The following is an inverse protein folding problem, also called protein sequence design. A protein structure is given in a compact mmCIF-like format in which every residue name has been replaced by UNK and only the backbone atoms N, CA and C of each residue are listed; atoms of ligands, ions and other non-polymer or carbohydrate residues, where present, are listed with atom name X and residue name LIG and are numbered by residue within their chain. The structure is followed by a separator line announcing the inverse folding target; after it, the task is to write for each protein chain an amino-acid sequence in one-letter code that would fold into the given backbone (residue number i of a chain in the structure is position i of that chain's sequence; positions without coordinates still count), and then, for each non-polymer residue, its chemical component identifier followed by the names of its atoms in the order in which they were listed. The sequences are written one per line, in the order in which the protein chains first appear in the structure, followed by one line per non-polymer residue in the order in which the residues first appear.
data_IF_448766748248
#
_entry.id   IF_448766748248
#
_cell.length_a   1.000
_cell.length_b   1.000
_cell.length_c   1.000
_cell.angle_alpha   90.00
_cell.angle_beta   90.00
_cell.angle_gamma   90.00
#
_symmetry.space_group_name_H-M   'P 1'
#
loop_
_entity.id
_entity.type
_entity.pdbx_description
1 polymer ?
#
# COMPACT_ATOMS: atom_id res chain seq x y z
N UNK A 1 3.18 36.54 1.40
CA UNK A 1 2.61 35.69 2.89
C UNK A 1 1.63 35.19 2.80
N UNK A 2 -0.05 36.04 2.92
CA UNK A 2 -1.31 35.49 3.11
C UNK A 2 -1.24 34.14 1.91
N UNK A 3 -1.51 34.78 0.68
CA UNK A 3 -2.12 34.24 -0.59
C UNK A 3 -0.68 33.10 -1.06
N UNK A 4 0.34 33.20 -0.62
CA UNK A 4 1.25 32.00 -0.35
C UNK A 4 0.92 30.90 0.86
N UNK A 5 0.27 30.95 1.79
CA UNK A 5 0.13 30.85 2.90
C UNK A 5 -1.24 29.94 2.32
N UNK A 6 -2.39 30.40 1.40
CA UNK A 6 -3.32 29.74 1.37
C UNK A 6 -2.79 28.47 0.24
N UNK A 7 -2.01 28.88 -1.00
CA UNK A 7 -1.76 28.61 -2.09
C UNK A 7 -1.11 26.78 -1.54
N UNK A 8 0.11 27.32 -0.10
CA UNK A 8 0.75 26.36 0.37
C UNK A 8 -0.92 25.11 0.79
N UNK A 9 -1.67 25.36 1.33
CA UNK A 9 -2.69 24.72 2.03
C UNK A 9 -3.47 23.88 1.08
N UNK A 10 -3.85 24.73 0.37
CA UNK A 10 -4.51 24.00 -0.80
C UNK A 10 -3.86 22.71 -1.34
N UNK A 11 -2.19 22.95 -1.62
CA UNK A 11 -1.48 21.64 -2.37
C UNK A 11 -1.48 20.92 -1.32
N UNK A 12 -1.48 20.91 -0.18
CA UNK A 12 -1.19 20.28 1.06
C UNK A 12 -2.62 19.10 0.93
N UNK A 13 -3.90 20.28 1.10
CA UNK A 13 -4.91 19.40 1.20
C UNK A 13 -5.49 18.54 0.05
N UNK A 14 -4.89 19.29 -0.87
CA UNK A 14 -5.47 18.08 -2.32
C UNK A 14 -4.78 17.09 -2.62
N UNK A 15 -2.99 17.06 -1.85
CA UNK A 15 -2.53 15.95 -2.19
C UNK A 15 -2.50 14.79 -1.19
N UNK A 16 -3.12 14.92 0.10
CA UNK A 16 -3.87 14.39 1.38
C UNK A 16 -4.76 13.53 0.75
N UNK A 17 -6.36 14.21 -0.23
CA UNK A 17 -7.27 13.61 -0.89
C UNK A 17 -6.98 12.84 -1.55
N UNK A 18 -5.86 13.26 -2.63
CA UNK A 18 -5.47 12.20 -3.74
C UNK A 18 -4.60 10.78 -2.94
N UNK A 19 -4.16 11.19 -1.97
CA UNK A 19 -3.52 9.50 -1.34
C UNK A 19 -4.42 8.96 -0.78
N UNK A 20 -5.26 9.63 0.02
CA UNK A 20 -6.45 9.10 0.82
C UNK A 20 -7.75 7.74 -0.05
N UNK A 21 -7.20 8.58 -1.13
CA UNK A 21 -8.28 8.10 -2.24
C UNK A 21 -7.95 6.36 -2.80
N UNK A 22 -6.09 7.00 -3.31
CA UNK A 22 -5.41 6.16 -3.85
C UNK A 22 -5.45 4.88 -2.69
N UNK A 23 -5.07 4.95 -1.28
CA UNK A 23 -5.04 3.96 -0.14
C UNK A 23 -6.28 3.54 -0.08
N UNK A 24 -7.75 4.11 -0.50
CA UNK A 24 -8.72 3.54 -0.60
C UNK A 24 -9.20 2.36 -1.75
N UNK A 25 -8.50 3.06 -2.55
CA UNK A 25 -8.82 2.41 -4.07
C UNK A 25 -7.55 0.52 -3.73
N UNK A 26 -6.50 0.86 -3.89
CA UNK A 26 -5.94 -0.39 -3.00
C UNK A 26 -6.44 -1.21 -1.93
N UNK A 27 -6.58 -0.31 -0.78
CA UNK A 27 -7.26 -1.26 -0.27
C UNK A 27 -8.65 -1.68 -0.36
N UNK A 28 -9.58 -1.43 -0.87
CA UNK A 28 -10.52 -2.35 -1.60
C UNK A 28 -10.72 -2.65 -3.02
N UNK A 29 -9.69 -2.83 -3.43
CA UNK A 29 -9.41 -3.42 -4.76
C UNK A 29 -9.68 -4.91 -4.46
N UNK A 30 -10.67 -5.72 -5.32
CA UNK A 30 -10.80 -6.90 -4.88
C UNK A 30 -9.60 -7.86 -5.64
N UNK A 31 -9.05 -7.58 -6.69
CA UNK A 31 -8.03 -8.53 -6.82
C UNK A 31 -6.54 -7.95 -5.40
N UNK A 32 -5.88 -8.50 -5.19
CA UNK A 32 -5.14 -8.78 -4.67
C UNK A 32 -3.80 -8.54 -4.87
N UNK A 33 -3.29 -7.61 -4.26
CA UNK A 33 -2.45 -6.46 -4.73
C UNK A 33 -1.00 -6.62 -3.90
N UNK A 34 -0.11 -7.03 -4.43
CA UNK A 34 1.23 -6.56 -3.64
C UNK A 34 2.22 -5.76 -4.39
N UNK A 35 3.02 -5.06 -3.33
CA UNK A 35 4.39 -3.75 -3.98
C UNK A 35 5.28 -3.98 -3.36
N UNK A 36 6.69 -4.13 -4.25
CA UNK A 36 7.73 -3.93 -3.64
C UNK A 36 8.45 -2.50 -4.11
N UNK A 37 9.27 -2.45 -2.58
CA UNK A 37 10.76 -1.43 -3.15
C UNK A 37 11.71 -1.81 -3.58
N UNK A 38 12.54 -0.99 -4.06
CA UNK A 38 13.66 -0.95 -5.09
C UNK A 38 14.98 -2.26 -4.05
N UNK A 39 14.75 -2.95 -2.87
CA UNK A 39 15.33 -4.22 -2.07
C UNK A 39 14.59 -4.78 -2.22
N UNK A 40 13.59 -5.03 -2.82
CA UNK A 40 12.66 -6.65 -3.42
C UNK A 40 12.11 -6.70 -1.61
N UNK A 41 11.85 -5.65 -1.11
CA UNK A 41 10.69 -5.82 0.53
C UNK A 41 9.31 -5.42 -0.36
N UNK A 42 8.39 -6.09 0.63
CA UNK A 42 7.15 -5.69 0.59
C UNK A 42 6.84 -4.67 1.36
N UNK A 43 6.67 -3.73 0.43
CA UNK A 43 5.98 -2.20 0.71
C UNK A 43 4.82 -1.84 0.55
N UNK A 44 3.50 -2.86 -0.12
CA UNK A 44 2.27 -2.52 0.02
C UNK A 44 1.78 -4.04 -0.15
N UNK A 45 0.47 -4.36 0.66
CA UNK A 45 0.14 -5.77 0.49
C UNK A 45 -1.65 -5.25 0.95
N UNK A 46 -2.63 -5.40 -0.06
CA UNK A 46 -3.81 -4.77 0.05
C UNK A 46 -4.90 -6.21 0.79
N UNK A 47 -5.74 -5.51 1.34
CA UNK A 47 -7.03 -6.59 1.88
C UNK A 47 -6.98 -7.91 1.31
N UNK A 48 -6.94 -7.44 0.05
CA UNK A 48 -7.34 -8.91 -0.87
C UNK A 48 -6.62 -9.82 -0.97
N UNK A 49 -4.90 -9.62 -0.64
CA UNK A 49 -3.99 -10.27 -0.81
C UNK A 49 -4.30 -10.99 1.20
N UNK A 50 -4.35 -9.94 2.01
CA UNK A 50 -4.76 -10.53 3.49
C UNK A 50 -5.42 -11.54 3.38
N UNK A 51 -6.98 -11.21 2.70
CA UNK A 51 -7.88 -12.53 2.84
C UNK A 51 -7.71 -13.92 2.04
N UNK A 52 -6.64 -13.35 0.34
CA UNK A 52 -6.07 -14.82 0.17
C UNK A 52 -5.65 -15.59 1.01
N UNK A 53 -4.50 -15.06 1.73
CA UNK A 53 -3.51 -15.79 1.93
C UNK A 53 -3.73 -16.05 3.54
N UNK A 54 -4.37 -15.38 4.02
CA UNK A 54 -4.44 -15.62 5.35
C UNK A 54 -3.36 -14.67 6.46
N UNK A 55 -2.47 -13.96 5.72
CA UNK A 55 -1.27 -12.88 6.63
C UNK A 55 -1.88 -11.73 6.71
N UNK A 56 -1.51 -11.27 8.01
CA UNK A 56 -1.63 -9.54 7.64
C UNK A 56 -0.56 -8.71 7.02
N UNK A 57 -0.94 -7.40 6.68
CA UNK A 57 0.30 -6.68 6.26
C UNK A 57 1.03 -6.20 7.13
N UNK A 58 0.90 -6.29 8.63
CA UNK A 58 1.73 -5.98 9.52
C UNK A 58 2.48 -7.14 9.67
N UNK A 59 2.25 -8.20 9.35
CA UNK A 59 2.99 -9.86 9.30
C UNK A 59 4.37 -9.89 8.06
N UNK A 60 3.64 -8.96 7.26
CA UNK A 60 4.74 -9.22 5.74
C UNK A 60 5.65 -8.08 5.48
N UNK A 61 4.79 -7.23 5.87
CA UNK A 61 5.56 -5.58 5.68
C UNK A 61 7.52 -5.35 6.01
N UNK A 62 8.06 -5.03 4.91
CA UNK A 62 9.77 -4.98 5.03
C UNK A 62 9.90 -6.29 4.97
N UNK A 63 9.85 -7.33 4.87
CA UNK A 63 10.22 -8.70 4.41
C UNK A 63 10.45 -9.27 2.82
N UNK A 64 11.18 -9.96 2.70
CA UNK A 64 12.11 -9.88 1.67
C UNK A 64 11.07 -11.43 0.81
N UNK A 65 11.22 -11.02 -1.07
CA UNK A 65 10.62 -12.01 -1.61
C UNK A 65 9.42 -12.19 -1.38
N UNK A 66 8.64 -13.40 -2.06
CA UNK A 66 7.43 -13.89 -1.18
C UNK A 66 7.01 -15.61 -1.43
N UNK A 67 8.30 -15.98 -1.04
CA UNK A 67 8.64 -17.54 -0.87
C UNK A 67 7.36 -17.93 0.54
N UNK A 68 6.93 -17.23 1.33
CA UNK A 68 5.85 -18.03 1.96
C UNK A 68 4.65 -17.71 1.27
N UNK A 69 4.20 -17.41 0.06
CA UNK A 69 3.01 -17.58 -0.83
C UNK A 69 3.01 -18.30 -1.87
N UNK A 70 4.52 -19.43 -2.01
CA UNK A 70 5.03 -20.52 -2.79
C UNK A 70 4.14 -21.21 -1.96
N UNK A 71 3.02 -22.60 -1.99
CA UNK A 71 2.91 -23.46 -1.73
C UNK A 71 3.76 -24.53 -1.31
N UNK A 72 3.98 -24.97 -0.29
CA UNK A 72 5.37 -25.87 -0.39
C UNK A 72 5.28 -27.07 -1.43
N UNK A 73 5.82 -27.59 -2.63
CA UNK A 73 5.68 -28.15 -3.24
C UNK A 73 6.44 -29.81 -2.74
N UNK A 74 5.40 -30.64 -1.75
CA UNK A 74 6.05 -31.25 -1.48
C UNK A 74 6.65 -32.17 -3.18
#
# INVERSE_FOLDING_TARGET
MKVELAQRKQAEEAFREANAFLESLFNYANAPIIVWDREYRIFQFNRAFERLTGLSAEQVLGSRGTFFLLPSNK
#
